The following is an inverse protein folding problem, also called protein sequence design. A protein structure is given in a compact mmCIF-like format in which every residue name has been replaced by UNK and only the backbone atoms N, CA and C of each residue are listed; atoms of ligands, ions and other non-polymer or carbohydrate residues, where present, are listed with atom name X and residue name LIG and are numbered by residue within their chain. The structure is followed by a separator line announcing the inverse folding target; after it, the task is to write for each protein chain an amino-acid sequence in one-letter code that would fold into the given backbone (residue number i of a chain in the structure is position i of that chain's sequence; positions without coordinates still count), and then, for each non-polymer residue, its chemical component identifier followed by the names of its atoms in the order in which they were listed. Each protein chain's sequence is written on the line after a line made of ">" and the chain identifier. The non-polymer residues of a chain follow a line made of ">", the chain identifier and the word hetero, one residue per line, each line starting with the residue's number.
data_IF_449839744468
#
_entry.id   IF_449839744468
#
_cell.length_a   1.000
_cell.length_b   1.000
_cell.length_c   1.000
_cell.angle_alpha   90.00
_cell.angle_beta   90.00
_cell.angle_gamma   90.00
#
_symmetry.space_group_name_H-M   'P 1'
#
loop_
_entity.id
_entity.type
_entity.pdbx_description
1 polymer ?
#
# COMPACT_ATOMS: atom_id res chain seq x y z
N UNK A 1 18.39 -1.84 14.89
CA UNK A 1 17.42 -1.95 15.51
C UNK A 1 15.92 -0.81 14.50
N UNK A 2 16.40 0.41 14.22
CA UNK A 2 15.76 1.25 13.57
C UNK A 2 14.97 0.57 12.16
N UNK A 3 16.22 0.39 11.49
CA UNK A 3 15.78 -0.56 9.85
C UNK A 3 14.66 -1.68 10.47
N UNK A 4 15.04 -2.03 11.63
CA UNK A 4 14.07 -3.43 11.70
C UNK A 4 12.09 -2.85 12.38
N UNK A 5 12.20 -2.05 12.84
CA UNK A 5 11.22 -0.99 13.04
C UNK A 5 10.28 -0.10 11.82
N UNK A 6 11.12 0.05 10.99
CA UNK A 6 10.83 0.71 9.79
C UNK A 6 10.17 0.43 9.02
N UNK A 7 10.54 -1.28 8.38
CA UNK A 7 9.98 -2.28 7.82
C UNK A 7 8.92 -3.10 8.65
N UNK A 8 8.53 -3.23 9.54
CA UNK A 8 8.19 -3.95 10.25
C UNK A 8 6.72 -3.28 10.49
N UNK A 9 5.19 -3.12 9.75
CA UNK A 9 4.51 -2.56 10.34
C UNK A 9 3.29 -2.90 11.41
N UNK A 10 2.52 -2.53 12.50
CA UNK A 10 1.86 -3.28 13.15
C UNK A 10 0.77 -3.58 12.91
N UNK A 11 0.40 -4.84 13.05
CA UNK A 11 -1.00 -5.57 13.67
C UNK A 11 -1.92 -5.21 14.37
N UNK A 12 -2.97 -4.44 14.21
CA UNK A 12 -4.07 -4.57 15.13
C UNK A 12 -5.42 -5.25 14.81
N UNK A 13 -5.92 -5.34 15.97
CA UNK A 13 -7.52 -6.05 15.87
C UNK A 13 -8.35 -5.42 14.70
N UNK A 14 -8.97 -6.08 14.22
CA UNK A 14 -9.97 -5.41 12.79
C UNK A 14 -11.15 -4.91 13.37
N UNK A 15 -11.39 -3.20 13.33
CA UNK A 15 -12.71 -2.90 13.66
C UNK A 15 -13.66 -3.73 13.09
N UNK A 16 -14.60 -3.42 13.82
CA UNK A 16 -16.02 -4.39 13.61
C UNK A 16 -16.41 -3.63 12.06
N UNK A 17 -16.43 -2.54 11.76
CA UNK A 17 -17.28 -1.98 10.79
C UNK A 17 -15.75 -2.64 9.42
N UNK A 18 -14.76 -2.76 9.57
CA UNK A 18 -14.47 -3.68 8.88
C UNK A 18 -14.43 -4.84 8.62
N UNK A 19 -14.29 -5.47 9.15
CA UNK A 19 -14.36 -6.93 9.11
C UNK A 19 -16.71 -7.27 8.23
N UNK A 20 -17.48 -6.17 8.93
CA UNK A 20 -18.47 -6.21 8.21
C UNK A 20 -18.07 -5.77 6.62
N UNK A 21 -17.32 -4.31 6.10
CA UNK A 21 -16.49 -4.86 5.16
C UNK A 21 -15.85 -6.05 4.41
N UNK A 22 -15.64 -6.30 5.00
CA UNK A 22 -14.73 -7.62 4.65
C UNK A 22 -15.15 -8.75 4.15
N UNK A 23 -16.61 -8.97 4.82
CA UNK A 23 -17.61 -9.99 4.79
C UNK A 23 -18.39 -9.58 3.26
N UNK A 24 -18.84 -8.55 2.85
CA UNK A 24 -19.24 -8.36 1.83
C UNK A 24 -18.43 -8.31 0.22
N UNK A 25 -16.79 -8.64 0.79
CA UNK A 25 -16.11 -8.95 -0.39
C UNK A 25 -16.26 -10.48 -1.26
N UNK A 26 -15.58 -10.65 -2.38
CA UNK A 26 -15.13 -12.13 -2.84
C UNK A 26 -13.76 -11.85 -2.46
N UNK A 27 -13.10 -12.54 -1.15
CA UNK A 27 -11.78 -12.66 -1.08
C UNK A 27 -11.29 -13.62 -2.22
N UNK A 28 -9.85 -13.14 -2.91
CA UNK A 28 -9.13 -13.84 -3.18
C UNK A 28 -7.77 -13.86 -2.98
N UNK A 29 -6.40 -14.72 -3.11
CA UNK A 29 -5.25 -14.29 -2.74
C UNK A 29 -4.72 -14.61 -4.42
N UNK A 30 -3.22 -14.42 -4.25
CA UNK A 30 -2.20 -13.83 -5.14
C UNK A 30 -0.88 -14.04 -4.22
N UNK A 31 0.11 -14.63 -5.37
CA UNK A 31 1.28 -15.17 -4.60
C UNK A 31 2.25 -14.44 -5.14
N UNK A 32 3.06 -13.76 -4.89
CA UNK A 32 3.58 -12.12 -5.10
C UNK A 32 5.24 -12.00 -4.07
N UNK A 33 6.26 -12.92 -4.59
CA UNK A 33 7.68 -12.90 -4.01
C UNK A 33 7.63 -13.82 -3.14
N UNK A 34 6.70 -15.27 -3.19
CA UNK A 34 6.64 -15.75 -2.54
C UNK A 34 5.92 -15.93 -0.95
N UNK A 35 5.18 -14.81 -1.15
CA UNK A 35 4.18 -14.88 0.17
C UNK A 35 2.89 -14.59 -0.41
N UNK A 36 1.61 -15.57 -0.01
CA UNK A 36 0.40 -15.40 -0.16
C UNK A 36 0.07 -13.64 0.26
N UNK A 37 -0.88 -12.67 -0.69
CA UNK A 37 -1.12 -11.79 -0.64
C UNK A 37 -2.85 -11.86 -0.58
N UNK A 38 -3.08 -11.27 0.35
CA UNK A 38 -4.88 -11.53 0.58
C UNK A 38 -5.47 -10.24 -0.17
N UNK A 39 -6.23 -10.38 -1.02
CA UNK A 39 -7.22 -9.08 -1.96
C UNK A 39 -8.58 -9.46 -1.76
N UNK A 40 -9.20 -8.43 -2.01
CA UNK A 40 -10.69 -8.24 -1.94
C UNK A 40 -11.49 -7.94 -3.95
N UNK A 41 -12.46 -8.26 -3.54
CA UNK A 41 -13.35 -7.36 -4.51
C UNK A 41 -14.45 -7.29 -3.96
N UNK A 42 -15.02 -5.92 -4.25
CA UNK A 42 -16.08 -5.52 -4.16
C UNK A 42 -17.18 -4.92 -5.59
N UNK A 43 -18.46 -5.91 -5.72
CA UNK A 43 -19.12 -5.55 -6.59
C UNK A 43 -19.26 -6.75 -7.62
N UNK A 44 -19.54 -6.31 -8.91
CA UNK A 44 -19.45 -7.11 -9.90
C UNK A 44 -18.75 -7.28 -10.82
N UNK A 45 -17.11 -8.13 -10.59
CA UNK A 45 -16.47 -9.06 -11.27
C UNK A 45 -16.66 -8.19 -13.07
N UNK A 46 -17.57 -7.82 -13.98
CA UNK A 46 -17.49 -8.15 -15.39
C UNK A 46 -17.30 -6.33 -15.55
N UNK A 47 -17.86 -5.47 -14.37
CA UNK A 47 -17.30 -3.89 -14.07
C UNK A 47 -16.09 -3.47 -14.23
N UNK A 48 -16.18 -2.53 -14.54
CA UNK A 48 -14.49 -1.63 -14.69
C UNK A 48 -13.96 -1.36 -13.22
N UNK A 49 -13.34 -1.35 -12.78
CA UNK A 49 -12.80 -1.35 -11.34
C UNK A 49 -11.91 0.03 -11.27
N UNK A 50 -11.93 0.13 -9.63
CA UNK A 50 -10.88 1.09 -8.86
C UNK A 50 -10.01 0.30 -8.10
N UNK A 51 -8.92 0.94 -8.24
CA UNK A 51 -8.27 -0.35 -7.25
C UNK A 51 -7.88 0.47 -6.00
N UNK A 52 -7.95 -0.01 -4.96
CA UNK A 52 -7.52 1.22 -3.40
C UNK A 52 -6.79 -0.11 -3.27
N UNK A 53 -5.62 1.18 -2.41
CA UNK A 53 -4.23 1.28 -1.76
C UNK A 53 -4.00 1.74 -0.70
N UNK A 54 -4.25 1.06 0.44
CA UNK A 54 -3.93 1.34 1.54
C UNK A 54 -2.46 2.34 2.08
N UNK A 55 -2.27 2.44 3.49
CA UNK A 55 -1.53 3.48 3.69
C UNK A 55 -0.92 2.34 5.04
N UNK A 56 0.49 2.67 5.38
CA UNK A 56 1.36 1.83 6.28
C UNK A 56 0.25 1.46 7.97
N UNK A 57 0.35 -0.02 8.17
CA UNK A 57 -0.37 -0.62 9.05
C UNK A 57 -1.80 -0.74 8.65
N UNK A 58 -2.02 -0.31 7.89
CA UNK A 58 -3.10 -0.11 6.95
C UNK A 58 -3.68 -1.73 6.70
N UNK A 59 -5.40 -1.91 5.58
CA UNK A 59 -5.67 -2.66 5.38
C UNK A 59 -6.54 -2.39 4.44
N UNK A 60 -7.24 -3.08 3.20
CA UNK A 60 -8.00 -2.93 2.21
C UNK A 60 -9.15 -2.17 2.81
N UNK A 61 -9.98 -2.71 3.41
CA UNK A 61 -11.25 -2.30 4.49
C UNK A 61 -11.38 -1.36 4.95
N UNK A 62 -10.30 -0.50 5.00
CA UNK A 62 -10.25 1.53 5.57
C UNK A 62 -10.97 1.86 4.36
N UNK A 63 -11.45 1.33 3.02
CA UNK A 63 -11.44 2.02 2.24
C UNK A 63 -13.30 2.23 2.15
N UNK A 64 -13.81 1.50 3.49
CA UNK A 64 -15.48 0.93 3.47
C UNK A 64 -16.35 1.96 3.14
N UNK A 65 -15.82 3.10 3.13
CA UNK A 65 -16.72 4.62 2.97
C UNK A 65 -16.89 4.76 1.04
N UNK A 66 -15.67 4.56 0.57
CA UNK A 66 -15.45 4.58 -0.67
C UNK A 66 -16.00 3.70 -1.59
N UNK A 67 -15.75 2.16 -1.13
CA UNK A 67 -17.01 1.43 -1.89
C UNK A 67 -18.21 1.29 -2.07
N UNK A 68 -18.74 1.63 -1.58
CA UNK A 68 -20.61 1.45 -2.28
C UNK A 68 -20.79 2.81 -2.91
N UNK A 69 -20.04 4.22 -3.18
CA UNK A 69 -19.96 5.23 -3.55
C UNK A 69 -20.10 4.57 -5.15
N UNK A 70 -19.01 3.81 -5.17
CA UNK A 70 -18.63 2.86 -6.68
C UNK A 70 -19.07 2.48 -7.04
N UNK A 71 -19.14 1.20 -6.38
CA UNK A 71 -20.47 0.03 -6.96
C UNK A 71 -21.91 0.79 -7.15
N UNK A 72 -22.25 2.10 -6.69
CA UNK A 72 -23.70 2.52 -6.85
C UNK A 72 -23.57 3.21 -8.08
N UNK A 73 -22.09 3.44 -8.30
CA UNK A 73 -21.96 4.28 -9.82
C UNK A 73 -21.55 3.47 -10.71
N UNK A 74 -21.45 1.87 -10.94
CA UNK A 74 -21.37 0.95 -11.97
C UNK A 74 -19.65 0.22 -12.12
N UNK A 75 -19.51 0.59 -10.85
CA UNK A 75 -17.99 0.28 -10.81
C UNK A 75 -17.81 -0.69 -9.77
N UNK A 76 -16.63 -1.72 -10.05
CA UNK A 76 -16.05 -2.65 -9.23
C UNK A 76 -15.27 -2.25 -8.34
N UNK A 77 -14.92 -2.80 -6.91
CA UNK A 77 -13.63 -2.10 -6.47
C UNK A 77 -12.45 -3.45 -5.92
N UNK A 78 -11.69 -3.24 -6.27
CA UNK A 78 -10.30 -4.17 -5.79
C UNK A 78 -9.67 -3.41 -4.59
N UNK A 79 -9.43 -3.95 -3.88
CA UNK A 79 -8.20 -3.66 -3.26
C UNK A 79 -6.93 -5.04 -2.28
N UNK A 80 -5.82 -4.77 -1.94
CA UNK A 80 -5.79 -6.07 -1.20
C UNK A 80 -4.88 -5.40 0.47
N UNK A 81 -4.74 -5.98 1.47
CA UNK A 81 -3.80 -6.19 2.49
C UNK A 81 -2.37 -6.09 1.59
N UNK A 82 -1.61 -5.18 1.65
CA UNK A 82 -0.15 -4.86 2.02
C UNK A 82 0.59 -6.57 2.11
N UNK A 83 1.86 -6.95 1.55
CA UNK A 83 2.48 -7.79 2.25
C UNK A 83 2.86 -7.48 3.66
N UNK A 84 2.60 -8.58 5.08
CA UNK A 84 3.36 -7.95 6.23
C UNK A 84 1.84 -7.24 7.19
N UNK A 85 1.01 -6.83 6.15
CA UNK A 85 -0.22 -6.26 6.16
C UNK A 85 -1.51 -7.47 6.54
N UNK A 86 -2.69 -6.48 7.52
CA UNK A 86 -3.89 -7.76 7.35
C UNK A 86 -3.86 -9.12 7.38
N UNK A 87 -4.61 -9.83 6.60
CA UNK A 87 -4.44 -10.62 6.26
C UNK A 87 -3.68 -11.46 5.24
N UNK A 88 -2.70 -10.64 4.82
CA UNK A 88 -1.46 -11.45 4.26
C UNK A 88 0.06 -11.25 4.92
N UNK A 89 0.24 -12.60 4.11
CA UNK A 89 1.40 -13.39 5.15
C UNK A 89 2.51 -11.92 4.71
N UNK A 90 3.70 -12.33 5.41
CA UNK A 90 4.86 -11.33 6.09
C UNK A 90 5.14 -10.97 7.43
N UNK A 91 6.42 -10.75 8.03
CA UNK A 91 6.60 -10.04 8.97
C UNK A 91 7.22 -8.73 8.80
N UNK A 92 7.54 -7.86 7.51
CA UNK A 92 8.24 -7.15 6.89
C UNK A 92 7.96 -6.97 5.34
N UNK A 93 7.91 -4.87 5.35
CA UNK A 93 7.52 -4.90 3.72
C UNK A 93 8.13 -3.70 3.79
N UNK A 94 8.51 -3.17 1.89
CA UNK A 94 8.61 -2.22 1.36
C UNK A 94 7.92 -1.56 0.23
N UNK A 95 8.20 -0.62 0.25
CA UNK A 95 7.25 0.19 -1.33
C UNK A 95 7.28 -0.60 -2.64
N UNK A 96 8.78 -1.73 -2.69
CA UNK A 96 8.58 -2.40 -3.82
C UNK A 96 7.78 -3.53 -4.09
N UNK A 97 7.69 -3.98 -2.62
CA UNK A 97 6.63 -5.70 -2.70
C UNK A 97 5.14 -5.19 -2.85
N UNK A 98 4.55 -3.88 -2.42
CA UNK A 98 3.67 -3.30 -2.85
C UNK A 98 3.46 -2.43 -3.99
N UNK A 99 4.18 -2.14 -4.31
CA UNK A 99 4.55 -2.45 -6.25
C UNK A 99 4.22 -3.67 -7.01
N UNK A 100 5.36 -4.27 -6.76
CA UNK A 100 4.74 -5.67 -7.08
C UNK A 100 3.39 -6.26 -6.98
N UNK A 101 2.63 -6.34 -5.68
CA UNK A 101 1.23 -6.45 -5.34
C UNK A 101 0.48 -5.84 -6.32
N UNK A 102 0.72 -4.47 -6.95
CA UNK A 102 -0.29 -3.20 -7.68
C UNK A 102 -0.03 -4.29 -9.23
N UNK A 103 1.17 -4.21 -9.50
CA UNK A 103 1.30 -4.90 -11.07
C UNK A 103 0.65 -6.24 -11.29
N UNK A 104 1.19 -7.46 -9.97
CA UNK A 104 0.73 -8.81 -10.42
C UNK A 104 -1.05 -8.57 -10.71
N UNK A 105 -1.99 -7.51 -9.70
CA UNK A 105 -3.14 -7.36 -9.82
C UNK A 105 -4.08 -6.98 -11.30
N UNK A 106 -2.81 -5.79 -11.65
CA UNK A 106 -3.05 -5.24 -13.43
C UNK A 106 -3.14 -6.56 -14.01
N UNK A 107 -1.95 -6.98 -13.65
CA UNK A 107 -1.62 -8.47 -14.66
C UNK A 107 -2.79 -9.34 -14.91
N UNK A 108 -3.30 -9.60 -13.76
CA UNK A 108 -4.29 -10.64 -13.67
C UNK A 108 -5.87 -10.32 -13.96
N UNK A 109 -6.03 -8.61 -13.72
CA UNK A 109 -7.44 -8.04 -13.64
C UNK A 109 -7.43 -7.12 -14.76
N UNK A 110 -6.49 -6.25 -15.63
CA UNK A 110 -6.46 -5.73 -16.32
C UNK A 110 -6.07 -4.29 -15.95
N UNK A 111 -6.32 -2.98 -16.57
CA UNK A 111 -5.83 -2.15 -15.96
C UNK A 111 -6.97 -1.45 -15.34
N UNK A 112 -7.02 -0.59 -14.06
CA UNK A 112 -7.84 0.09 -13.66
C UNK A 112 -8.61 0.99 -14.49
N UNK A 113 -9.76 1.56 -13.86
CA UNK A 113 -10.15 2.47 -14.67
C UNK A 113 -9.27 4.10 -13.69
N UNK A 114 -8.93 3.43 -12.18
CA UNK A 114 -8.32 4.77 -11.43
C UNK A 114 -7.79 4.24 -10.05
N UNK A 115 -7.17 4.48 -9.19
CA UNK A 115 -6.20 3.82 -8.05
C UNK A 115 -7.14 5.01 -7.37
N UNK A 116 -7.06 4.49 -6.43
CA UNK A 116 -7.55 5.59 -4.91
C UNK A 116 -6.32 5.21 -3.54
N UNK A 117 -5.52 6.30 -3.18
CA UNK A 117 -4.38 5.37 -2.53
C UNK A 117 -3.93 6.20 -1.35
N UNK A 118 -3.85 5.70 -0.03
CA UNK A 118 -3.48 6.41 0.97
C UNK A 118 -2.20 6.62 1.54
N UNK A 119 -2.10 7.99 2.37
CA UNK A 119 -0.76 7.68 2.88
C UNK A 119 0.49 6.72 1.77
N UNK A 120 1.22 6.12 2.78
CA UNK A 120 2.10 4.85 2.21
C UNK A 120 1.95 4.24 0.54
N UNK A 121 0.60 3.66 0.46
CA UNK A 121 0.17 3.74 -0.76
C UNK A 121 -0.42 4.54 -1.68
N UNK A 122 -0.17 5.80 -1.39
CA UNK A 122 0.13 6.50 -2.54
C UNK A 122 1.62 7.16 -3.19
N UNK A 123 2.08 6.87 -2.25
CA UNK A 123 4.18 6.29 -3.03
C UNK A 123 3.88 5.80 -3.23
N UNK A 124 3.66 4.41 -3.23
CA UNK A 124 3.42 3.48 -4.10
C UNK A 124 2.63 3.61 -5.40
N UNK A 125 1.75 3.91 -5.39
CA UNK A 125 1.13 4.37 -6.98
C UNK A 125 1.80 5.22 -7.65
N UNK A 126 2.46 6.52 -7.20
CA UNK A 126 3.32 7.30 -7.71
C UNK A 126 4.89 6.66 -8.14
N UNK A 127 4.91 5.98 -7.04
CA UNK A 127 6.41 5.05 -7.47
C UNK A 127 6.39 4.02 -9.13
N UNK A 128 5.01 3.55 -9.03
CA UNK A 128 4.55 2.71 -10.16
C UNK A 128 4.19 3.32 -11.46
N UNK A 129 3.67 4.75 -11.20
CA UNK A 129 3.44 5.87 -12.23
C UNK A 129 4.80 5.90 -12.70
N UNK A 130 5.91 6.55 -12.04
CA UNK A 130 6.95 6.74 -12.33
C UNK A 130 7.82 5.48 -12.92
N UNK A 131 7.64 4.40 -12.78
CA UNK A 131 8.24 3.18 -13.40
C UNK A 131 7.28 2.82 -14.87
N UNK A 132 6.64 3.46 -15.23
CA UNK A 132 6.18 3.53 -16.14
C UNK A 132 4.44 2.93 -16.04
N UNK A 133 3.63 2.63 -15.18
CA UNK A 133 2.53 2.08 -15.25
C UNK A 133 1.47 3.68 -15.72
N UNK A 134 1.00 3.30 -16.62
CA UNK A 134 -0.30 3.82 -17.28
C UNK A 134 -1.63 4.48 -16.74
N UNK A 135 -1.82 4.47 -15.49
CA UNK A 135 -2.89 4.79 -14.95
C UNK A 135 -3.86 6.14 -15.12
N UNK A 136 -5.26 5.82 -15.74
CA UNK A 136 -5.66 7.54 -16.25
C UNK A 136 -5.97 8.59 -15.14
N UNK A 137 -5.94 7.88 -13.93
CA UNK A 137 -6.72 8.48 -12.97
C UNK A 137 -5.90 8.45 -11.13
N UNK A 138 -5.45 9.14 -10.38
CA UNK A 138 -4.75 9.10 -9.28
C UNK A 138 -5.86 10.24 -8.54
N UNK A 139 -6.28 9.12 -7.28
CA UNK A 139 -6.78 9.87 -6.47
C UNK A 139 -6.11 9.80 -4.69
N UNK A 140 -4.99 10.69 -4.63
CA UNK A 140 -3.84 10.74 -3.99
C UNK A 140 -4.28 11.25 -2.46
N UNK A 141 -4.56 10.66 -1.40
CA UNK A 141 -5.04 10.74 -0.11
C UNK A 141 -3.90 11.00 0.89
N UNK A 142 -3.33 12.44 1.50
CA UNK A 142 -2.48 12.36 2.35
C UNK A 142 -1.07 11.25 2.14
N UNK A 143 -0.73 11.27 1.40
CA UNK A 143 0.46 10.78 1.04
C UNK A 143 1.85 11.56 1.32
N UNK A 144 2.83 10.69 1.74
CA UNK A 144 4.02 12.22 1.92
C UNK A 144 5.19 12.02 0.90
N UNK A 145 5.07 13.11 0.43
CA UNK A 145 6.19 12.92 -0.93
C UNK A 145 7.10 13.10 -0.74
N UNK A 146 8.00 13.49 0.70
CA UNK A 146 9.25 13.97 0.96
C UNK A 146 10.11 12.55 2.34
N UNK A 147 10.64 12.04 1.44
CA UNK A 147 11.30 10.86 2.16
C UNK A 147 11.82 11.47 3.82
N UNK A 148 12.62 12.32 3.91
CA UNK A 148 12.86 13.04 5.11
C UNK A 148 11.74 13.41 6.34
N UNK A 149 10.71 13.44 5.43
CA UNK A 149 9.46 13.76 6.68
C UNK A 149 8.84 12.23 7.21
N UNK A 150 8.50 11.35 6.40
CA UNK A 150 8.69 10.09 6.76
C UNK A 150 9.72 9.38 7.46
N UNK A 151 10.74 9.61 7.65
CA UNK A 151 11.78 9.23 8.33
C UNK A 151 11.92 10.46 9.80
N UNK A 152 11.63 11.78 9.79
CA UNK A 152 11.14 12.27 11.47
C UNK A 152 9.97 12.07 11.53
N UNK A 153 8.94 11.65 11.11
CA UNK A 153 7.47 10.98 11.66
C UNK A 153 8.20 9.40 12.75
N UNK A 154 8.48 9.00 12.22
CA UNK A 154 9.13 7.81 12.80
C UNK A 154 10.31 7.93 13.82
N UNK A 155 10.66 8.47 14.05
CA UNK A 155 11.68 9.11 14.69
C UNK A 155 11.19 9.76 15.95
N UNK A 156 10.47 10.72 15.71
CA UNK A 156 9.44 11.55 16.96
C UNK A 156 8.34 10.37 17.35
N UNK A 157 8.01 9.44 17.01
CA UNK A 157 6.83 8.29 17.48
C UNK A 157 8.32 7.31 18.67
N UNK A 158 9.44 7.28 18.06
CA UNK A 158 9.99 6.58 19.09
C UNK A 158 11.26 7.40 19.60
N UNK A 159 10.85 8.70 19.79
CA UNK A 159 12.09 9.33 20.56
C UNK A 159 13.65 9.42 19.91
N UNK A 160 13.17 9.16 18.94
CA UNK A 160 14.82 8.93 17.89
C UNK A 160 15.68 10.77 17.65
N UNK A 161 17.25 10.25 17.55
CA UNK A 161 17.42 11.20 16.90
C UNK A 161 17.40 11.58 15.73
N UNK A 162 17.53 12.77 14.86
CA UNK A 162 18.25 12.77 13.36
C UNK A 162 19.52 12.04 12.61
N UNK A 163 20.57 11.87 13.54
CA UNK A 163 21.41 11.38 13.41
C UNK A 163 21.70 9.46 13.40
N UNK A 164 20.15 8.90 13.91
CA UNK A 164 19.83 7.54 13.32
C UNK A 164 19.04 7.79 12.36
N UNK A 165 18.39 8.74 11.75
CA UNK A 165 17.78 8.47 10.46
C UNK A 165 18.74 8.94 9.29
N UNK A 166 20.19 9.55 9.48
CA UNK A 166 21.22 9.48 8.57
C UNK A 166 21.57 8.07 8.24
N UNK A 167 22.07 7.89 9.74
CA UNK A 167 22.43 6.15 9.32
C UNK A 167 21.50 5.34 9.02
N UNK A 168 20.28 5.27 8.68
CA UNK A 168 19.34 4.76 8.68
C UNK A 168 19.85 4.97 6.44
N UNK A 169 19.61 6.38 6.43
CA UNK A 169 19.73 6.26 4.71
C UNK A 169 20.89 5.58 4.55
N UNK A 170 22.36 6.18 5.01
CA UNK A 170 23.15 5.21 4.79
C UNK A 170 23.00 3.47 4.61
N UNK A 171 22.47 3.14 5.71
CA UNK A 171 22.28 1.47 5.09
C UNK A 171 21.37 1.71 3.99
N UNK A 172 20.52 1.95 3.96
CA UNK A 172 19.54 1.59 3.00
C UNK A 172 20.29 2.59 1.28
N UNK A 173 21.30 3.02 1.72
CA UNK A 173 21.81 3.34 0.09
C UNK A 173 22.97 2.34 -0.13
N UNK A 174 23.42 1.79 0.92
CA UNK A 174 24.87 0.62 1.19
C UNK A 174 24.16 -0.16 0.50
N UNK A 175 22.93 -1.03 0.92
CA UNK A 175 22.25 -1.89 0.97
C UNK A 175 21.54 -2.18 -0.27
N UNK A 176 21.12 -1.45 -1.11
CA UNK A 176 20.68 -0.94 -2.75
C UNK A 176 21.13 -0.42 -3.44
N UNK A 177 22.56 0.60 -3.46
CA UNK A 177 22.93 0.94 -4.15
C UNK A 177 22.46 2.45 -4.79
N UNK A 178 21.44 2.71 -4.18
CA UNK A 178 20.33 3.97 -4.65
C UNK A 178 20.25 4.87 -2.92
N UNK A 179 20.29 6.08 -3.14
CA UNK A 179 20.19 7.09 -2.04
C UNK A 179 18.15 6.90 -1.80
N UNK A 180 18.32 6.96 -0.30
CA UNK A 180 16.84 6.64 0.27
C UNK A 180 15.62 7.75 -0.37
N UNK A 181 16.25 8.85 -1.00
CA UNK A 181 15.36 9.64 -1.31
C UNK A 181 14.38 9.14 -3.41
N UNK A 182 15.33 8.00 -3.30
CA UNK A 182 15.15 7.89 -4.54
C UNK A 182 13.61 6.46 -4.62
N UNK A 183 13.96 5.86 -3.18
CA UNK A 183 12.49 4.87 -2.88
C UNK A 183 11.15 5.72 -2.18
N UNK A 184 11.59 7.06 -2.56
CA UNK A 184 10.17 7.96 -2.22
C UNK A 184 10.02 8.93 -3.69
N UNK A 185 8.65 8.98 -3.80
CA UNK A 185 8.29 9.69 -4.82
C UNK A 185 8.39 11.21 -4.64
N UNK A 186 9.52 11.71 -4.59
CA UNK A 186 10.26 13.14 -4.17
C UNK A 186 9.96 13.61 -2.88
#
# INVERSE_FOLDING_TARGET
>A
FFERIFFTPFRYKTPIKELETESLATPFKIAVEGKAVQCYEWGEAAKPYVLVIHGWAGRATQFRKFIPVFNNNGYNVIGFDGPAHGRSEGKKTNLFEFEAVLKKIIELKGMPVGIIAHSFGGGVALMAIMNGLNVKKLINIASPTISNEIIKTYLKALNGSWKTGERFKELIQKKHGKPFEEFTAM
#
